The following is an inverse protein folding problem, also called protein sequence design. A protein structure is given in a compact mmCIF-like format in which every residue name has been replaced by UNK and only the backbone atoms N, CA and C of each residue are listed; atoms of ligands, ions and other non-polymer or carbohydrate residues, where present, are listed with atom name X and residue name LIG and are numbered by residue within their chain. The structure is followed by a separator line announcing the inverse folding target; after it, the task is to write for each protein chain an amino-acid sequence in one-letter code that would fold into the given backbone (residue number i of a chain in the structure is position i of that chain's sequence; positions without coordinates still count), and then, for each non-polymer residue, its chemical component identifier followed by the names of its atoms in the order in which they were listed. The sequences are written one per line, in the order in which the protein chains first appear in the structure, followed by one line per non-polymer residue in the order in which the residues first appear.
data_IF_077304436503
#
_entry.id   IF_077304436503
#
_cell.length_a   1.000
_cell.length_b   1.000
_cell.length_c   1.000
_cell.angle_alpha   90.00
_cell.angle_beta   90.00
_cell.angle_gamma   90.00
#
_symmetry.space_group_name_H-M   'P 1'
#
loop_
_entity.id
_entity.type
_entity.pdbx_description
1 polymer ?
#
# COMPACT_ATOMS: atom_id res chain seq x y z
N UNK A 1 -22.07 12.76 7.60
CA UNK A 1 -23.69 13.34 6.90
C UNK A 1 -23.29 12.79 5.44
N UNK A 2 -23.40 11.61 4.95
CA UNK A 2 -23.41 11.76 3.37
C UNK A 2 -24.92 12.79 2.90
N UNK A 3 -24.62 13.20 1.16
CA UNK A 3 -25.32 14.62 1.25
C UNK A 3 -25.18 16.33 1.02
N UNK A 4 -23.53 16.18 1.35
CA UNK A 4 -23.37 17.62 1.75
C UNK A 4 -23.35 18.11 0.22
N UNK A 5 -23.38 17.81 -1.03
CA UNK A 5 -23.78 18.64 -1.89
C UNK A 5 -25.30 19.36 -1.76
N UNK A 6 -25.99 18.54 -1.46
CA UNK A 6 -27.57 18.82 -1.46
C UNK A 6 -27.79 19.70 -0.32
N UNK A 7 -27.46 19.62 0.44
CA UNK A 7 -27.04 20.71 2.00
C UNK A 7 -26.80 21.64 1.58
N UNK A 8 -25.94 21.80 0.42
CA UNK A 8 -25.24 23.17 0.30
C UNK A 8 -26.37 23.73 -0.60
N UNK A 9 -26.86 23.15 -1.81
CA UNK A 9 -28.00 23.59 -2.85
C UNK A 9 -29.33 24.45 -1.81
N UNK A 10 -29.74 23.54 -0.30
CA UNK A 10 -30.59 23.65 -0.12
C UNK A 10 -30.47 25.06 0.93
N UNK A 11 -28.67 25.17 1.02
CA UNK A 11 -28.20 26.18 2.33
C UNK A 11 -28.07 27.71 1.15
N UNK A 12 -28.37 27.55 -0.10
CA UNK A 12 -28.18 28.44 -1.20
C UNK A 12 -29.13 28.96 -1.27
N UNK A 13 -30.33 27.88 -1.56
CA UNK A 13 -31.87 28.30 -1.41
C UNK A 13 -32.56 28.92 -0.56
N UNK A 14 -31.93 28.70 0.21
CA UNK A 14 -32.68 29.50 1.88
C UNK A 14 -32.26 30.73 1.68
N UNK A 15 -30.94 30.98 1.35
CA UNK A 15 -30.33 32.59 1.38
C UNK A 15 -30.87 33.42 0.47
N UNK A 16 -31.33 32.62 -1.23
CA UNK A 16 -31.91 33.58 -1.71
C UNK A 16 -33.25 34.00 -1.57
N UNK A 17 -33.90 32.86 -1.21
CA UNK A 17 -35.29 33.13 -1.20
C UNK A 17 -36.32 33.55 0.04
N UNK A 18 -35.58 33.53 1.20
CA UNK A 18 -35.85 33.75 2.40
C UNK A 18 -36.85 32.45 2.91
N UNK A 19 -36.85 31.30 2.37
CA UNK A 19 -37.92 30.05 2.47
C UNK A 19 -37.13 29.75 3.64
N UNK A 20 -37.94 28.95 4.54
CA UNK A 20 -37.97 27.62 5.25
C UNK A 20 -38.45 26.48 4.80
N UNK A 21 -37.42 25.50 5.13
CA UNK A 21 -37.77 24.05 4.05
C UNK A 21 -37.08 22.94 5.60
N UNK A 22 -38.27 22.03 5.40
CA UNK A 22 -37.57 20.98 5.95
C UNK A 22 -37.04 19.93 4.87
N UNK A 23 -36.22 19.30 5.51
CA UNK A 23 -34.61 18.33 5.10
C UNK A 23 -35.68 17.17 5.89
N UNK A 24 -35.73 16.68 5.03
CA UNK A 24 -35.60 14.98 5.71
C UNK A 24 -34.58 14.13 5.83
N UNK A 25 -34.45 13.80 7.32
CA UNK A 25 -32.69 12.85 7.32
C UNK A 25 -33.41 11.52 7.59
N UNK A 26 -32.37 11.04 7.73
CA UNK A 26 -32.53 9.31 7.69
C UNK A 26 -31.20 9.43 8.99
N UNK A 27 -31.84 8.30 10.20
CA UNK A 27 -30.32 8.68 11.36
C UNK A 27 -30.60 7.11 11.23
N UNK A 28 -29.79 6.37 11.06
CA UNK A 28 -29.06 4.81 12.05
C UNK A 28 -28.55 5.43 13.19
N UNK A 29 -29.05 4.08 14.37
CA UNK A 29 -28.73 4.16 15.35
C UNK A 29 -28.12 2.60 15.55
N UNK A 30 -27.16 2.57 16.61
CA UNK A 30 -26.51 1.40 16.96
C UNK A 30 -26.02 0.59 15.46
N UNK A 31 -25.70 0.91 14.79
CA UNK A 31 -24.64 0.02 13.94
C UNK A 31 -23.57 -0.29 14.53
N UNK A 32 -23.15 -1.87 14.56
CA UNK A 32 -21.79 -2.31 14.34
C UNK A 32 -20.86 -1.59 13.42
N UNK A 33 -19.86 -1.93 13.65
CA UNK A 33 -18.17 -1.08 12.81
C UNK A 33 -18.44 -1.66 11.40
N UNK A 34 -18.83 -3.31 10.92
CA UNK A 34 -19.29 -4.06 9.87
C UNK A 34 -20.61 -3.62 9.12
N UNK A 35 -21.58 -3.02 10.11
CA UNK A 35 -22.95 -2.50 9.30
C UNK A 35 -22.79 -1.23 8.79
N UNK A 36 -22.17 -0.36 9.12
CA UNK A 36 -21.47 0.84 9.55
C UNK A 36 -20.48 1.02 7.79
N UNK A 37 -19.88 0.23 7.86
CA UNK A 37 -18.97 -0.11 6.79
C UNK A 37 -19.97 -0.71 5.57
N UNK A 38 -20.99 -1.39 5.96
CA UNK A 38 -21.85 -1.93 4.71
C UNK A 38 -22.77 -0.55 4.13
N UNK A 39 -23.49 -0.31 5.02
CA UNK A 39 -24.54 1.07 5.16
C UNK A 39 -23.43 1.95 3.91
N UNK A 40 -22.30 2.42 4.44
CA UNK A 40 -21.47 3.35 3.73
C UNK A 40 -21.09 3.11 2.30
N UNK A 41 -21.17 1.64 1.88
CA UNK A 41 -20.81 1.25 0.53
C UNK A 41 -22.08 1.02 -0.35
N UNK A 42 -22.80 0.47 0.85
CA UNK A 42 -24.94 0.56 -0.37
C UNK A 42 -24.83 2.54 -0.71
N UNK A 43 -24.75 3.31 0.25
CA UNK A 43 -24.97 4.71 0.00
C UNK A 43 -23.85 5.09 -0.97
N UNK A 44 -22.93 4.92 -1.05
CA UNK A 44 -21.55 5.20 -2.37
C UNK A 44 -21.55 4.50 -3.35
N UNK A 45 -22.39 3.20 -3.43
CA UNK A 45 -21.86 2.54 -4.88
C UNK A 45 -22.09 3.09 -5.90
N UNK A 46 -23.20 4.36 -5.99
CA UNK A 46 -23.64 4.88 -7.29
C UNK A 46 -23.52 6.46 -7.21
N UNK A 47 -22.07 7.05 -6.05
CA UNK A 47 -22.14 7.88 -6.39
C UNK A 47 -19.97 8.39 -6.56
N UNK A 48 -20.00 9.37 -6.89
CA UNK A 48 -18.42 9.48 -7.73
C UNK A 48 -17.40 9.27 -7.08
N UNK A 49 -16.89 8.05 -7.12
CA UNK A 49 -15.68 7.05 -6.69
C UNK A 49 -15.49 7.38 -5.02
N UNK A 50 -15.76 6.26 -4.13
CA UNK A 50 -14.69 6.14 -3.03
C UNK A 50 -13.25 5.76 -3.35
N UNK A 51 -12.51 6.66 -2.41
CA UNK A 51 -11.14 6.64 -3.03
C UNK A 51 -10.82 5.37 -2.92
N UNK A 52 -9.80 5.02 -3.64
CA UNK A 52 -9.34 3.59 -3.60
C UNK A 52 -8.72 2.79 -1.83
N UNK A 53 -8.18 4.13 -1.62
CA UNK A 53 -7.28 3.11 -0.30
C UNK A 53 -8.80 3.38 0.80
N UNK A 54 -9.70 3.89 0.48
CA UNK A 54 -10.66 3.85 1.75
C UNK A 54 -11.35 2.45 1.35
N UNK A 55 -12.00 2.41 -0.06
CA UNK A 55 -12.17 0.84 -0.22
C UNK A 55 -11.94 -0.34 -0.33
N UNK A 56 -10.15 -0.10 -0.41
CA UNK A 56 -9.61 -1.27 0.30
C UNK A 56 -9.91 -1.75 1.78
N UNK A 57 -9.41 -0.72 2.48
CA UNK A 57 -9.68 -0.60 3.75
C UNK A 57 -11.38 -1.42 4.56
N UNK A 58 -12.08 -0.76 3.68
CA UNK A 58 -13.62 -1.21 4.08
C UNK A 58 -13.85 -2.77 3.45
N UNK A 59 -13.09 -2.72 2.69
CA UNK A 59 -12.81 -4.31 1.69
C UNK A 59 -12.03 -5.55 3.01
N UNK A 60 -11.21 -4.70 3.75
CA UNK A 60 -10.39 -5.10 4.33
C UNK A 60 -10.56 -6.86 5.16
N UNK A 61 -11.85 -7.38 5.18
CA UNK A 61 -11.90 -8.64 5.63
C UNK A 61 -12.76 -9.56 4.73
N UNK A 62 -12.99 -9.14 3.77
CA UNK A 62 -13.11 -9.83 2.26
C UNK A 62 -12.03 -9.82 1.53
N UNK A 63 -11.55 -9.12 1.33
CA UNK A 63 -9.90 -9.16 0.57
C UNK A 63 -8.93 -9.46 1.39
N UNK A 64 -7.92 -10.87 0.86
CA UNK A 64 -6.92 -11.48 1.74
C UNK A 64 -5.39 -9.93 1.03
N UNK A 65 -5.43 -9.48 0.34
CA UNK A 65 -4.18 -8.29 0.11
C UNK A 65 -4.77 -7.19 0.52
N UNK A 66 -5.97 -6.82 0.52
CA UNK A 66 -6.42 -5.57 1.76
C UNK A 66 -6.39 -5.83 3.16
N UNK A 67 -6.53 -6.95 3.63
CA UNK A 67 -5.86 -7.47 4.79
C UNK A 67 -5.04 -7.42 5.22
N UNK A 68 -3.87 -7.81 4.36
CA UNK A 68 -2.30 -7.38 4.35
C UNK A 68 -1.57 -6.16 4.29
N UNK A 69 -1.86 -5.26 3.30
CA UNK A 69 -1.72 -4.11 3.31
C UNK A 69 -2.26 -3.11 4.67
N UNK A 70 -3.23 -3.48 4.92
CA UNK A 70 -3.90 -3.09 5.91
C UNK A 70 -3.10 -3.04 7.38
N UNK A 71 -3.17 -4.15 7.76
CA UNK A 71 -1.71 -5.21 8.98
C UNK A 71 -0.09 -4.44 8.24
N UNK A 72 0.39 -4.35 7.47
CA UNK A 72 1.52 -3.56 7.34
C UNK A 72 1.24 -1.75 7.71
N UNK A 73 0.41 -1.59 7.36
CA UNK A 73 -0.09 0.34 8.13
C UNK A 73 0.20 0.14 9.73
N UNK A 74 -0.96 -0.76 10.10
CA UNK A 74 -1.18 -0.73 11.53
C UNK A 74 -0.05 -1.48 12.77
N UNK A 75 0.75 -2.26 11.90
CA UNK A 75 1.92 -3.12 12.82
C UNK A 75 2.74 -2.65 13.15
N UNK A 76 3.14 -2.14 14.66
CA UNK A 76 4.18 -1.66 14.47
C UNK A 76 5.91 -1.86 14.38
N UNK A 77 5.76 -3.43 14.33
CA UNK A 77 6.78 -4.29 13.12
C UNK A 77 6.73 -4.29 12.02
N UNK A 78 6.49 -3.44 11.57
CA UNK A 78 5.93 -3.37 10.27
C UNK A 78 7.45 -1.70 9.96
N UNK A 79 7.85 -1.96 8.57
CA UNK A 79 8.68 -0.77 7.89
C UNK A 79 8.03 0.29 7.45
N UNK A 80 6.04 0.12 7.55
CA UNK A 80 5.77 0.94 6.50
C UNK A 80 4.86 1.84 7.93
N UNK A 81 4.67 1.48 9.20
CA UNK A 81 4.03 1.70 10.18
C UNK A 81 3.84 3.37 10.37
N UNK A 82 5.16 3.77 10.45
CA UNK A 82 5.17 5.68 10.24
C UNK A 82 4.88 6.07 9.58
N UNK A 83 5.38 5.13 7.71
CA UNK A 83 5.06 6.16 6.65
C UNK A 83 3.73 5.56 5.65
N UNK A 84 2.79 4.40 6.24
CA UNK A 84 1.67 4.16 5.63
C UNK A 84 0.38 5.20 5.92
N UNK A 85 -0.53 5.64 5.35
CA UNK A 85 -2.06 6.18 5.19
C UNK A 85 -3.19 5.34 4.93
N UNK A 86 -4.34 4.89 5.54
CA UNK A 86 -5.06 4.06 5.78
C UNK A 86 -6.29 4.85 4.43
N UNK A 87 -6.41 5.92 4.75
CA UNK A 87 -7.40 6.69 4.12
C UNK A 87 -7.22 7.28 3.19
N UNK A 88 -5.63 7.40 2.40
CA UNK A 88 -4.82 7.84 1.51
C UNK A 88 -4.73 9.46 1.69
N UNK A 89 -5.14 10.41 2.70
CA UNK A 89 -4.23 11.23 2.93
C UNK A 89 -2.89 11.81 3.35
N UNK A 90 -2.03 11.82 2.27
CA UNK A 90 -0.75 11.91 2.17
C UNK A 90 0.19 13.32 3.20
N UNK A 91 0.92 13.20 3.45
CA UNK A 91 1.91 13.95 4.62
C UNK A 91 3.08 13.83 4.10
N UNK A 92 4.09 14.87 4.35
CA UNK A 92 5.82 14.27 3.92
C UNK A 92 5.98 13.35 4.73
N UNK A 93 6.02 12.83 5.97
CA UNK A 93 6.05 11.21 6.55
C UNK A 93 5.47 10.40 6.67
N UNK A 94 3.79 10.60 5.91
CA UNK A 94 3.18 9.35 5.48
C UNK A 94 2.93 9.61 3.90
N UNK A 95 3.71 8.96 3.15
CA UNK A 95 3.21 9.44 1.60
C UNK A 95 2.84 8.48 1.13
N UNK A 96 2.81 6.97 2.18
CA UNK A 96 2.32 5.66 0.93
C UNK A 96 1.21 5.31 1.55
N UNK A 97 0.08 5.04 0.60
CA UNK A 97 -1.31 4.75 0.69
C UNK A 97 -1.51 3.19 0.99
N UNK A 98 -2.43 3.13 1.31
CA UNK A 98 -3.14 1.73 1.42
C UNK A 98 -2.83 1.07 0.00
N UNK A 99 -3.43 1.93 -0.91
CA UNK A 99 -3.36 1.18 -2.22
C UNK A 99 -1.73 0.84 -2.66
N UNK A 100 -1.09 1.93 -2.27
CA UNK A 100 0.02 1.22 -2.75
C UNK A 100 0.94 0.12 -1.97
N UNK A 101 0.28 -0.09 -0.96
CA UNK A 101 0.95 -1.14 0.20
C UNK A 101 0.17 -2.12 -0.57
N UNK A 102 -1.29 -2.64 -1.19
CA UNK A 102 -1.98 -2.92 -1.72
C UNK A 102 -0.80 -3.62 -3.29
N UNK A 103 -0.83 -2.23 -3.89
CA UNK A 103 -0.57 -2.94 -5.20
C UNK A 103 1.15 -3.66 -4.61
N UNK A 104 1.96 -3.13 -3.82
CA UNK A 104 3.24 -3.92 -3.50
C UNK A 104 2.82 -5.12 -3.03
N UNK A 105 2.33 -5.33 -2.18
CA UNK A 105 2.15 -6.77 -1.92
C UNK A 105 1.12 -7.63 -3.20
N UNK A 106 0.20 -7.01 -3.65
CA UNK A 106 0.07 -7.94 -4.73
C UNK A 106 1.09 -8.23 -5.94
N UNK A 107 2.01 -7.32 -6.09
CA UNK A 107 3.17 -7.67 -7.19
C UNK A 107 4.49 -8.52 -6.29
N UNK A 108 4.57 -8.28 -5.25
CA UNK A 108 5.57 -9.45 -4.39
C UNK A 108 5.00 -11.11 -4.36
N UNK A 109 3.54 -10.88 -4.58
CA UNK A 109 3.25 -12.59 -4.49
C UNK A 109 2.70 -12.93 -6.22
N UNK A 110 2.17 -12.20 -7.16
CA UNK A 110 1.07 -13.00 -8.13
C UNK A 110 1.92 -13.67 -9.55
N UNK A 111 1.23 -14.09 -9.86
CA UNK A 111 1.82 -15.31 -10.68
C UNK A 111 3.11 -16.16 -10.42
N UNK A 112 3.07 -16.29 -8.89
CA UNK A 112 4.27 -17.36 -8.12
C UNK A 112 3.54 -18.07 -7.59
N UNK A 113 4.01 -19.00 -6.93
CA UNK A 113 3.53 -20.06 -5.34
C UNK A 113 3.26 -18.95 -4.30
N UNK A 114 3.70 -18.16 -4.50
CA UNK A 114 3.40 -17.14 -3.10
C UNK A 114 2.03 -16.97 -3.44
N UNK A 115 1.66 -16.45 -3.91
CA UNK A 115 -0.04 -16.21 -4.60
C UNK A 115 -0.90 -17.10 -4.12
N UNK A 116 -0.87 -18.47 -3.10
CA UNK A 116 -1.61 -19.63 -3.13
C UNK A 116 -1.35 -19.49 -1.44
N UNK A 117 -0.78 -18.69 -1.30
CA UNK A 117 -0.32 -18.71 0.57
C UNK A 117 -1.35 -18.09 1.28
N UNK A 118 -1.65 -18.38 2.40
CA UNK A 118 -2.24 -17.48 3.25
C UNK A 118 -2.02 -16.47 3.44
N UNK A 119 -3.24 -15.26 3.72
CA UNK A 119 -2.84 -13.93 4.06
C UNK A 119 -2.10 -13.78 4.83
N UNK A 120 -1.93 -14.36 6.37
CA UNK A 120 -1.02 -14.55 7.37
C UNK A 120 0.24 -14.82 7.01
N UNK A 121 0.83 -15.45 6.00
CA UNK A 121 2.25 -16.08 5.31
C UNK A 121 2.28 -14.49 4.34
N UNK A 122 1.49 -14.43 3.38
CA UNK A 122 1.86 -13.04 2.72
C UNK A 122 2.00 -12.08 3.60
N UNK A 123 1.76 -11.63 4.50
CA UNK A 123 2.11 -10.49 5.81
C UNK A 123 3.31 -11.03 6.23
N UNK A 124 3.70 -11.93 6.96
CA UNK A 124 5.20 -12.86 7.34
C UNK A 124 5.96 -12.28 5.75
N UNK A 125 5.93 -12.78 4.83
CA UNK A 125 6.77 -12.54 3.90
C UNK A 125 6.97 -11.07 3.33
N UNK A 126 6.14 -9.83 3.58
CA UNK A 126 6.15 -8.83 3.11
C UNK A 126 6.95 -8.42 4.39
N UNK A 127 6.69 -8.36 5.77
CA UNK A 127 7.62 -7.61 6.88
C UNK A 127 8.72 -8.23 6.99
N UNK A 128 9.43 -9.58 6.48
CA UNK A 128 10.63 -10.28 6.25
C UNK A 128 11.23 -9.18 5.33
N UNK A 129 10.59 -9.11 4.09
CA UNK A 129 11.46 -8.61 2.86
C UNK A 129 11.99 -7.11 2.84
N UNK A 130 10.46 -6.78 3.63
CA UNK A 130 10.87 -5.09 3.10
C UNK A 130 11.98 -4.63 4.60
N UNK A 131 11.58 -5.35 5.64
CA UNK A 131 12.08 -5.31 7.07
C UNK A 131 13.85 -5.33 6.86
N UNK A 132 14.20 -6.14 6.09
CA UNK A 132 15.72 -6.18 5.29
C UNK A 132 16.19 -5.60 4.77
N UNK A 133 15.80 -5.34 4.05
CA UNK A 133 15.76 -3.81 3.08
C UNK A 133 16.15 -2.64 3.88
N UNK A 134 14.66 -1.93 4.68
CA UNK A 134 14.91 -1.41 5.79
C UNK A 134 16.80 -1.18 6.65
N UNK A 135 16.64 -2.07 7.24
CA UNK A 135 17.93 -2.60 7.62
C UNK A 135 19.39 -2.63 6.93
N UNK A 136 19.39 -2.98 6.05
CA UNK A 136 20.09 -2.63 5.03
C UNK A 136 20.24 -0.60 4.30
N UNK A 137 19.23 -0.47 4.42
CA UNK A 137 19.55 1.11 3.83
C UNK A 137 18.49 1.66 4.62
N UNK A 138 19.04 2.10 5.98
CA UNK A 138 18.43 2.69 6.85
C UNK A 138 18.07 4.20 7.06
N UNK A 139 19.09 5.11 6.44
CA UNK A 139 19.20 6.26 5.91
C UNK A 139 18.22 6.22 4.78
N UNK A 140 18.37 5.56 3.52
CA UNK A 140 17.70 5.59 2.66
C UNK A 140 15.97 5.81 2.40
N UNK A 141 15.94 4.66 3.41
CA UNK A 141 14.05 4.51 3.86
C UNK A 141 13.97 5.44 4.65
N UNK A 142 14.39 6.27 5.58
CA UNK A 142 14.12 7.11 6.38
C UNK A 142 13.95 8.76 5.66
N UNK A 143 15.13 9.00 4.71
CA UNK A 143 15.04 10.42 4.29
C UNK A 143 14.41 10.27 2.84
N UNK A 144 13.11 10.36 2.65
CA UNK A 144 12.54 10.43 1.51
C UNK A 144 12.77 11.89 0.30
N UNK A 145 13.51 12.79 0.74
CA UNK A 145 13.82 14.08 0.44
C UNK A 145 15.39 13.61 -0.59
N UNK A 146 16.09 12.61 0.04
CA UNK A 146 17.77 12.91 -0.53
C UNK A 146 17.47 11.73 -1.24
N UNK A 147 16.60 10.55 -1.06
CA UNK A 147 16.60 8.89 -1.52
C UNK A 147 15.35 8.57 -1.90
N UNK A 148 15.14 7.87 -3.04
CA UNK A 148 13.99 7.64 -3.36
C UNK A 148 13.86 6.24 -3.39
N UNK A 149 14.15 5.55 -2.30
CA UNK A 149 13.75 4.29 -2.06
C UNK A 149 12.36 3.71 -1.52
N UNK A 150 12.34 4.83 -0.82
CA UNK A 150 10.52 4.71 -0.69
C UNK A 150 9.41 4.96 -1.51
N UNK A 151 10.14 5.75 -2.47
CA UNK A 151 9.19 5.91 -3.38
C UNK A 151 8.29 5.03 -3.58
N UNK A 152 6.61 5.40 -4.78
CA UNK A 152 5.89 4.28 -4.60
C UNK A 152 6.72 3.13 -6.24
N UNK A 153 7.45 4.09 -7.81
CA UNK A 153 7.97 3.08 -8.61
C UNK A 153 8.89 2.34 -7.82
N UNK A 154 9.58 2.83 -6.61
CA UNK A 154 11.22 2.01 -6.50
C UNK A 154 10.50 0.95 -5.41
N UNK A 155 9.39 0.98 -4.35
CA UNK A 155 8.78 0.01 -3.78
C UNK A 155 8.06 -0.81 -4.61
N UNK A 156 7.59 -0.73 -5.54
CA UNK A 156 6.85 -1.28 -6.60
C UNK A 156 8.22 -2.30 -7.62
N UNK A 157 9.07 -2.11 -7.98
CA UNK A 157 10.06 -2.42 -8.44
C UNK A 157 11.10 -3.22 -7.49
N UNK A 158 11.20 -3.40 -5.95
CA UNK A 158 11.39 -4.19 -4.81
C UNK A 158 10.31 -5.00 -4.96
N UNK A 159 9.15 -5.02 -4.95
CA UNK A 159 8.13 -5.60 -5.21
C UNK A 159 7.95 -6.86 -5.94
N UNK A 160 8.67 -6.93 -7.43
CA UNK A 160 8.66 -7.00 -8.61
C UNK A 160 9.76 -8.27 -8.04
N UNK A 161 11.60 -7.48 -8.24
CA UNK A 161 12.41 -8.14 -8.01
C UNK A 161 12.01 -9.24 -6.77
N UNK A 162 11.41 -8.70 -5.57
CA UNK A 162 11.01 -9.58 -4.17
C UNK A 162 10.45 -10.82 -4.84
N UNK A 163 9.17 -10.87 -5.72
CA UNK A 163 8.67 -11.90 -5.67
C UNK A 163 10.07 -13.41 -6.51
N UNK A 164 10.74 -12.90 -8.08
CA UNK A 164 11.26 -13.95 -7.83
C UNK A 164 12.65 -14.20 -6.99
N UNK A 165 13.47 -13.35 -6.48
CA UNK A 165 13.83 -13.34 -5.22
C UNK A 165 13.57 -14.21 -3.91
N UNK A 166 12.31 -14.13 -3.77
CA UNK A 166 12.05 -15.02 -2.72
C UNK A 166 11.37 -16.17 -3.33
N UNK A 167 10.75 -16.72 -4.66
CA UNK A 167 10.21 -18.06 -4.93
C UNK A 167 11.49 -18.87 -5.53
N UNK A 168 12.66 -18.31 -5.91
CA UNK A 168 13.74 -18.78 -6.29
C UNK A 168 14.54 -18.91 -4.71
N UNK A 169 14.73 -18.61 -4.08
CA UNK A 169 14.95 -19.21 -2.42
C UNK A 169 13.93 -19.64 -1.56
N UNK A 170 12.66 -20.13 -2.52
CA UNK A 170 11.56 -20.37 -1.07
C UNK A 170 11.68 -22.41 -1.04
N UNK A 171 12.00 -22.25 0.53
CA UNK A 171 12.37 -23.87 1.12
C UNK A 171 10.89 -24.08 1.30
N UNK A 172 10.54 -25.01 -0.36
CA UNK A 172 9.37 -25.84 -0.30
C UNK A 172 8.69 -26.82 1.46
N UNK A 173 10.29 -27.17 1.51
CA UNK A 173 10.04 -28.65 2.71
C UNK A 173 9.57 -27.48 4.07
N UNK A 174 9.90 -26.63 4.50
CA UNK A 174 10.04 -25.50 5.73
C UNK A 174 8.51 -24.74 5.08
N UNK A 175 8.27 -24.50 4.32
CA UNK A 175 7.13 -23.37 3.72
C UNK A 175 7.25 -21.77 3.97
N UNK A 176 9.18 -22.10 4.28
CA UNK A 176 9.77 -20.36 4.08
C UNK A 176 10.83 -19.67 3.33
N UNK A 177 11.31 -18.72 3.32
CA UNK A 177 11.99 -18.35 2.36
C UNK A 177 13.50 -18.83 3.36
N UNK A 178 14.46 -19.29 2.46
CA UNK A 178 16.00 -19.35 3.15
C UNK A 178 16.63 -17.89 3.57
N UNK A 179 16.34 -17.35 4.26
CA UNK A 179 16.60 -16.07 5.34
C UNK A 179 18.04 -15.63 5.09
N UNK A 180 18.81 -16.47 5.41
CA UNK A 180 20.23 -16.29 4.97
C UNK A 180 20.36 -15.91 3.24
N UNK A 181 20.20 -16.82 2.50
CA UNK A 181 20.64 -16.81 1.14
C UNK A 181 19.81 -15.33 0.53
N UNK A 182 18.64 -15.08 1.12
CA UNK A 182 18.09 -13.93 0.59
C UNK A 182 18.98 -12.75 1.43
N UNK A 183 19.20 -12.30 2.37
CA UNK A 183 19.61 -11.94 3.13
C UNK A 183 21.63 -11.46 2.51
N UNK A 184 22.12 -12.31 1.84
CA UNK A 184 23.10 -12.56 1.12
C UNK A 184 22.78 -11.98 -0.46
N UNK A 185 21.72 -11.73 -1.24
CA UNK A 185 21.76 -11.62 -2.37
C UNK A 185 21.93 -9.86 -2.17
N UNK A 186 20.33 -9.84 -1.05
CA UNK A 186 19.90 -8.29 -1.16
C UNK A 186 21.28 -7.24 -1.11
N UNK A 187 22.20 -7.26 -0.24
CA UNK A 187 23.63 -6.66 0.45
C UNK A 187 24.12 -5.92 -0.96
N UNK A 188 24.26 -6.47 -2.39
CA UNK A 188 24.48 -6.52 -3.58
C UNK A 188 23.53 -5.63 -4.51
N UNK A 189 22.52 -4.32 -3.40
CA UNK A 189 21.31 -3.29 -3.86
C UNK A 189 22.50 -2.34 -3.65
N UNK A 190 23.58 -2.63 -2.78
CA UNK A 190 24.32 -1.39 -2.61
C UNK A 190 25.15 -0.87 -3.71
N UNK A 191 24.85 -1.62 -4.57
CA UNK A 191 25.24 -1.04 -6.28
C UNK A 191 24.54 0.16 -6.72
N UNK A 192 23.01 0.15 -6.05
CA UNK A 192 22.05 1.14 -7.06
C UNK A 192 22.53 2.37 -6.20
N UNK A 193 22.42 3.35 -6.71
CA UNK A 193 22.07 4.63 -6.47
C UNK A 193 20.75 5.02 -6.27
N UNK A 194 20.03 5.27 -4.66
CA UNK A 194 19.06 5.82 -4.47
C UNK A 194 18.68 7.00 -4.52
N UNK A 195 20.34 7.93 -4.79
CA UNK A 195 19.83 9.02 -4.80
C UNK A 195 18.76 9.75 -5.16
N UNK A 196 17.97 10.64 -5.15
CA UNK A 196 17.31 11.38 -5.90
C UNK A 196 17.67 12.16 -7.08
N UNK A 197 19.17 12.81 -6.76
CA UNK A 197 20.00 13.31 -7.82
C UNK A 197 20.29 12.04 -9.48
N UNK A 198 20.24 10.98 -8.87
CA UNK A 198 20.62 10.06 -9.71
C UNK A 198 19.96 9.12 -10.96
N UNK A 199 19.92 7.98 -11.44
CA UNK A 199 19.29 7.79 -12.07
C UNK A 199 17.79 7.24 -12.52
N UNK A 200 17.15 7.16 -10.86
CA UNK A 200 16.24 6.79 -11.02
C UNK A 200 15.27 7.62 -10.49
N UNK A 201 15.48 9.14 -10.74
CA UNK A 201 14.53 10.33 -11.25
C UNK A 201 13.88 9.89 -12.06
N UNK A 202 14.89 9.23 -13.31
CA UNK A 202 14.00 9.36 -14.60
C UNK A 202 12.77 8.17 -14.69
N UNK A 203 12.58 6.76 -13.65
CA UNK A 203 11.58 6.40 -13.52
C UNK A 203 10.12 6.71 -12.86
N UNK A 204 9.57 6.12 -13.79
CA UNK A 204 8.21 7.01 -13.74
C UNK A 204 7.09 5.80 -13.80
N UNK A 205 6.01 5.01 -13.20
CA UNK A 205 4.89 4.19 -13.48
C UNK A 205 5.40 2.87 -12.87
N UNK A 206 4.46 2.22 -13.95
CA UNK A 206 4.94 0.56 -13.23
C UNK A 206 6.02 0.30 -14.83
N UNK A 207 6.23 1.16 -15.96
CA UNK A 207 7.22 0.33 -16.48
C UNK A 207 8.38 0.80 -15.89
N UNK A 208 8.28 2.05 -15.50
CA UNK A 208 9.58 2.17 -14.39
C UNK A 208 10.20 1.37 -13.60
N UNK A 209 9.35 0.63 -12.70
CA UNK A 209 9.21 -0.21 -11.69
C UNK A 209 9.79 -1.54 -12.55
N UNK A 210 9.60 -2.26 -13.12
CA UNK A 210 9.99 -3.46 -14.18
C UNK A 210 11.43 -2.87 -14.89
N UNK A 211 11.80 -1.94 -14.85
CA UNK A 211 13.47 -1.62 -15.39
C UNK A 211 14.02 -2.03 -14.25
N UNK A 212 13.66 -1.29 -13.14
CA UNK A 212 14.08 -1.11 -11.69
C UNK A 212 14.65 -2.53 -11.42
N UNK A 213 13.55 -3.25 -11.65
CA UNK A 213 13.50 -5.00 -11.26
C UNK A 213 14.36 -5.56 -11.61
N UNK A 214 14.80 -5.40 -13.17
CA UNK A 214 15.43 -5.81 -13.74
C UNK A 214 16.70 -5.46 -13.55
N UNK A 215 16.90 -4.62 -12.84
CA UNK A 215 18.45 -3.75 -12.69
C UNK A 215 18.72 -4.33 -11.17
N UNK A 216 18.06 -4.42 -10.15
CA UNK A 216 17.75 -5.39 -8.96
C UNK A 216 18.14 -6.78 -9.57
N UNK A 217 17.44 -7.22 -10.16
CA UNK A 217 17.74 -8.89 -10.50
C UNK A 217 19.12 -9.28 -10.97
N UNK A 218 19.99 -8.43 -12.03
CA UNK A 218 21.15 -8.52 -12.41
C UNK A 218 22.24 -7.88 -11.41
N UNK A 219 22.21 -7.07 -10.34
CA UNK A 219 23.06 -6.68 -9.02
C UNK A 219 22.83 -7.93 -8.25
N UNK A 220 21.98 -8.92 -7.59
CA UNK A 220 22.04 -10.33 -7.45
C UNK A 220 22.67 -11.24 -8.11
N UNK A 221 23.03 -11.31 -9.23
CA UNK A 221 23.18 -12.40 -10.10
C UNK A 221 24.74 -11.89 -10.11
N UNK A 222 25.58 -11.13 -10.09
CA UNK A 222 26.75 -10.87 -9.81
C UNK A 222 27.30 -10.84 -8.44
#
# INVERSE_FOLDING_TARGET
MDGQHRLGGIEEYIKETDSMLNVPFLAFHYLDEDEEIKLFDVINTKAKGIGTSLSRYLNRENDEISWVATNLILKPESPFFSKGTLIGKRTREKNITLQNLYNIVKYLTMKSELENLSKEKKLNLALFYFNLIKELFPEEWENNKSYRLTHITCLNGLAIAGNKIINDNYLAKSQQPDSSKICSLLVNLKEIDWSSSGDLKYLKGIPGAKMLAGDILNCIKG
#
